data_IF_040663909213
#
_entry.id   IF_040663909213
#
_cell.length_a   1.000
_cell.length_b   1.000
_cell.length_c   1.000
_cell.angle_alpha   90.00
_cell.angle_beta   90.00
_cell.angle_gamma   90.00
#
_symmetry.space_group_name_H-M   'P 1'
#
loop_
_entity.id
_entity.type
_entity.pdbx_description
1 polymer ?
#
# COMPACT_ATOMS: atom_id res chain seq x y z
N UNK A 1 12.05 -9.86 37.48
CA UNK A 1 11.13 -10.97 37.68
C UNK A 1 9.76 -10.32 37.85
N UNK A 2 8.60 -10.94 37.36
CA UNK A 2 7.09 -11.22 37.21
C UNK A 2 6.49 -9.65 37.69
N UNK A 3 5.70 -9.16 37.05
CA UNK A 3 4.25 -9.99 36.63
C UNK A 3 3.46 -9.15 37.11
N UNK A 4 2.81 -8.41 36.42
CA UNK A 4 1.21 -7.72 37.30
C UNK A 4 0.47 -7.31 35.84
N UNK A 5 -0.45 -8.59 35.28
CA UNK A 5 -1.13 -8.91 34.84
C UNK A 5 -2.64 -8.44 34.76
N UNK A 6 -3.63 -7.81 33.93
CA UNK A 6 -5.30 -8.49 34.16
C UNK A 6 -6.10 -7.13 34.80
N UNK A 7 -6.62 -6.27 33.59
CA UNK A 7 -8.00 -5.94 33.75
C UNK A 7 -8.34 -5.29 31.98
N UNK A 8 -9.22 -6.36 31.84
CA UNK A 8 -10.61 -6.56 31.67
C UNK A 8 -11.37 -7.76 30.76
N UNK A 9 -12.30 -8.62 31.04
CA UNK A 9 -12.48 -9.97 30.51
C UNK A 9 -13.53 -9.67 29.67
N UNK A 10 -12.97 -10.85 28.74
CA UNK A 10 -13.84 -11.30 27.45
C UNK A 10 -15.23 -11.07 27.56
N UNK A 11 -16.07 -10.78 26.63
CA UNK A 11 -17.62 -10.81 26.50
C UNK A 11 -17.53 -12.07 25.78
N UNK A 12 -17.63 -13.56 26.54
CA UNK A 12 -18.00 -15.17 25.82
C UNK A 12 -18.62 -15.90 26.74
N UNK A 13 -19.32 -15.91 27.69
CA UNK A 13 -19.82 -16.47 28.64
C UNK A 13 -21.26 -15.90 29.06
N UNK A 14 -22.51 -15.98 28.61
CA UNK A 14 -23.37 -15.59 29.45
C UNK A 14 -24.40 -16.72 28.86
N UNK A 15 -24.76 -17.75 29.00
CA UNK A 15 -25.82 -18.96 29.12
C UNK A 15 -25.17 -19.81 29.99
N UNK A 16 -26.16 -19.65 31.71
CA UNK A 16 -27.23 -21.02 31.97
C UNK A 16 -26.82 -20.48 33.36
N UNK A 17 -28.41 -20.86 33.88
CA UNK A 17 -28.61 -20.79 35.13
C UNK A 17 -29.31 -19.49 36.24
N UNK A 18 -30.36 -18.87 36.11
CA UNK A 18 -31.43 -19.34 37.47
C UNK A 18 -32.74 -19.45 37.04
N UNK A 19 -33.00 -20.82 37.62
CA UNK A 19 -34.45 -21.19 37.90
C UNK A 19 -34.86 -20.26 39.17
N UNK A 20 -35.91 -19.15 39.12
CA UNK A 20 -36.59 -18.87 39.95
C UNK A 20 -38.24 -19.17 39.80
N UNK A 21 -39.08 -19.84 40.64
CA UNK A 21 -40.14 -20.08 40.30
C UNK A 21 -41.28 -19.20 41.73
N UNK A 22 -41.80 -18.71 40.89
CA UNK A 22 -43.25 -18.35 41.52
C UNK A 22 -44.19 -17.50 40.31
N UNK A 23 -45.34 -18.16 39.77
CA UNK A 23 -46.75 -17.55 39.31
C UNK A 23 -47.33 -18.22 38.55
N UNK A 24 -48.37 -18.80 38.92
CA UNK A 24 -49.34 -19.47 38.42
C UNK A 24 -50.80 -19.04 38.44
N UNK A 25 -51.28 -19.65 37.10
CA UNK A 25 -52.73 -19.13 36.84
C UNK A 25 -52.86 -18.00 35.88
N UNK A 26 -53.72 -18.07 34.84
CA UNK A 26 -54.92 -18.17 34.32
C UNK A 26 -54.91 -18.69 32.86
N UNK A 27 -55.76 -19.54 32.66
CA UNK A 27 -56.71 -19.86 31.72
C UNK A 27 -57.45 -19.31 30.54
N UNK A 28 -57.54 -19.22 29.23
CA UNK A 28 -58.79 -19.56 28.43
C UNK A 28 -59.34 -18.00 27.54
N UNK A 29 -59.55 -18.18 26.27
CA UNK A 29 -60.38 -18.15 25.39
C UNK A 29 -60.17 -17.08 24.41
N UNK A 30 -59.61 -17.93 23.12
CA UNK A 30 -60.85 -17.60 22.04
C UNK A 30 -60.00 -16.91 21.08
N UNK A 31 -60.29 -16.95 19.86
CA UNK A 31 -60.34 -16.00 18.32
C UNK A 31 -59.29 -16.05 17.40
N UNK A 32 -58.73 -16.80 16.58
CA UNK A 32 -57.98 -16.37 15.52
C UNK A 32 -57.93 -15.22 14.82
N UNK A 33 -57.04 -14.94 14.44
CA UNK A 33 -55.83 -13.78 13.13
C UNK A 33 -54.78 -14.42 13.24
N UNK A 34 -54.37 -14.94 11.56
CA UNK A 34 -53.12 -15.11 11.14
C UNK A 34 -52.10 -13.41 11.52
N UNK A 35 -50.95 -13.86 11.56
CA UNK A 35 -50.13 -12.49 11.36
C UNK A 35 -48.75 -13.16 10.06
N UNK A 36 -48.63 -11.97 9.15
CA UNK A 36 -47.20 -12.01 7.90
C UNK A 36 -46.40 -12.76 8.42
N UNK A 37 -45.35 -13.25 8.24
CA UNK A 37 -44.48 -12.95 8.21
C UNK A 37 -43.22 -11.87 8.31
N UNK A 38 -43.00 -12.65 9.79
CA UNK A 38 -41.58 -11.70 10.07
C UNK A 38 -40.30 -11.03 10.00
N UNK A 39 -40.17 -10.33 8.79
CA UNK A 39 -38.80 -9.42 8.25
C UNK A 39 -38.23 -9.27 9.55
N UNK A 40 -36.83 -9.69 10.09
CA UNK A 40 -36.18 -8.42 10.77
C UNK A 40 -35.47 -7.72 10.13
N UNK A 41 -36.64 -6.29 10.05
CA UNK A 41 -35.74 -5.14 9.73
C UNK A 41 -34.74 -4.66 11.13
N UNK A 42 -33.74 -4.79 11.07
CA UNK A 42 -32.22 -4.80 11.40
C UNK A 42 -32.39 -2.90 11.13
N UNK A 43 -33.01 -2.27 12.12
CA UNK A 43 -32.87 -0.66 12.02
C UNK A 43 -31.82 -0.22 12.61
N UNK A 44 -30.69 0.49 11.56
CA UNK A 44 -29.85 0.87 11.83
C UNK A 44 -30.14 2.52 12.64
N UNK A 45 -30.01 2.25 13.82
CA UNK A 45 -30.40 3.31 14.30
C UNK A 45 -29.32 4.33 14.31
N UNK A 46 -29.85 5.62 13.11
CA UNK A 46 -28.46 6.63 12.77
C UNK A 46 -28.75 7.75 13.60
N UNK A 47 -27.94 7.39 14.96
CA UNK A 47 -27.59 8.32 16.21
C UNK A 47 -26.07 7.84 16.26
N UNK A 48 -25.50 6.92 15.57
CA UNK A 48 -24.30 6.35 16.07
C UNK A 48 -23.31 6.57 14.80
N UNK A 49 -23.52 7.33 14.27
CA UNK A 49 -22.77 8.33 12.96
C UNK A 49 -22.01 9.52 13.41
N UNK A 50 -22.18 10.00 14.59
CA UNK A 50 -21.60 11.19 14.68
C UNK A 50 -20.05 10.88 16.10
N UNK A 51 -19.02 11.11 15.12
CA UNK A 51 -17.84 10.61 15.90
C UNK A 51 -17.10 9.72 16.02
N UNK A 52 -17.41 8.46 14.54
CA UNK A 52 -16.15 7.50 14.10
C UNK A 52 -15.15 7.51 14.39
N UNK A 53 -14.39 8.46 15.35
CA UNK A 53 -12.62 8.91 15.48
C UNK A 53 -11.79 7.75 14.97
N UNK A 54 -11.78 6.79 14.47
CA UNK A 54 -10.93 6.00 13.84
C UNK A 54 -9.32 6.34 13.99
N UNK A 55 -8.48 6.26 14.94
CA UNK A 55 -7.31 6.26 14.44
C UNK A 55 -6.90 5.19 13.79
N UNK A 56 -7.80 5.34 12.54
CA UNK A 56 -7.02 4.25 11.27
C UNK A 56 -5.57 5.02 11.14
N UNK A 57 -4.82 3.95 11.17
CA UNK A 57 -2.93 4.33 11.07
C UNK A 57 -3.52 4.24 9.18
N UNK A 58 -3.60 5.55 8.84
CA UNK A 58 -3.69 6.17 7.22
C UNK A 58 -2.13 6.52 7.03
N UNK A 59 -1.39 5.80 7.73
CA UNK A 59 0.27 5.61 7.05
C UNK A 59 0.20 4.76 5.62
N UNK A 60 -0.07 5.56 4.19
CA UNK A 60 0.21 5.02 3.53
C UNK A 60 1.61 4.37 3.95
N UNK A 61 2.03 2.88 2.89
CA UNK A 61 3.17 2.55 2.71
C UNK A 61 3.85 3.14 1.69
N UNK A 62 3.50 4.47 1.49
CA UNK A 62 4.50 5.57 0.84
C UNK A 62 5.49 5.79 1.89
N UNK A 63 5.64 5.23 3.24
CA UNK A 63 6.48 5.10 4.00
C UNK A 63 7.12 3.48 3.96
N UNK A 64 7.79 3.59 2.94
CA UNK A 64 9.12 2.65 2.32
C UNK A 64 8.86 1.62 1.69
N UNK A 65 9.21 1.20 0.77
CA UNK A 65 8.82 0.22 -0.17
C UNK A 65 10.34 -0.55 -1.25
N UNK A 66 11.15 -1.50 -0.67
CA UNK A 66 12.08 -1.40 -1.43
C UNK A 66 12.95 -3.00 -1.50
N UNK A 67 12.36 -4.12 -2.33
CA UNK A 67 12.91 -5.00 -3.25
C UNK A 67 12.99 -6.00 -2.32
N UNK A 68 12.86 -7.14 -3.39
CA UNK A 68 12.98 -8.52 -3.37
C UNK A 68 12.13 -10.05 -3.35
N UNK A 69 11.99 -11.09 -4.33
CA UNK A 69 12.09 -12.61 -4.57
C UNK A 69 11.05 -13.00 -5.55
N UNK A 70 11.09 -14.25 -6.04
CA UNK A 70 12.39 -14.88 -6.61
C UNK A 70 10.97 -16.03 -7.55
N UNK A 71 11.44 -16.70 -8.77
CA UNK A 71 11.68 -17.82 -8.84
C UNK A 71 12.71 -18.48 -9.82
N UNK A 72 13.49 -19.34 -10.31
CA UNK A 72 14.82 -19.66 -11.23
C UNK A 72 13.89 -20.29 -11.97
N UNK A 73 14.21 -20.67 -13.31
CA UNK A 73 13.96 -21.21 -14.41
C UNK A 73 15.30 -21.05 -15.30
N UNK A 74 15.39 -22.42 -15.67
CA UNK A 74 17.31 -22.59 -16.46
C UNK A 74 17.20 -22.37 -17.99
N UNK A 75 18.65 -22.11 -18.29
CA UNK A 75 19.79 -22.34 -19.08
C UNK A 75 18.89 -22.68 -20.62
N UNK A 76 19.16 -22.30 -21.83
CA UNK A 76 19.37 -22.83 -23.44
C UNK A 76 20.29 -21.65 -23.39
N UNK A 77 21.52 -22.18 -24.43
CA UNK A 77 22.32 -21.38 -25.40
C UNK A 77 21.64 -21.56 -26.66
N UNK A 78 21.92 -20.50 -27.21
CA UNK A 78 22.59 -20.60 -28.62
C UNK A 78 23.70 -19.83 -29.14
N UNK A 79 24.46 -19.82 -29.73
CA UNK A 79 25.68 -19.14 -30.43
C UNK A 79 25.25 -18.72 -31.86
N UNK A 80 25.73 -17.11 -32.03
CA UNK A 80 26.60 -17.25 -33.07
C UNK A 80 26.38 -15.73 -33.98
N UNK A 81 27.58 -15.45 -34.78
CA UNK A 81 27.35 -14.55 -35.61
C UNK A 81 27.77 -13.03 -35.06
N UNK A 82 28.93 -12.68 -35.41
CA UNK A 82 29.48 -10.96 -35.92
C UNK A 82 29.14 -10.70 -37.05
N UNK A 83 29.07 -9.20 -36.89
CA UNK A 83 28.36 -8.71 -38.64
C UNK A 83 29.03 -7.31 -38.13
N UNK A 84 30.35 -6.76 -38.52
CA UNK A 84 30.58 -5.65 -38.74
C UNK A 84 30.35 -4.92 -39.56
N UNK A 85 29.90 -3.52 -38.71
CA UNK A 85 29.34 -2.31 -39.72
C UNK A 85 29.55 -1.02 -38.72
N UNK A 86 30.78 -0.27 -38.78
CA UNK A 86 31.01 0.77 -38.49
C UNK A 86 30.28 1.69 -38.73
N UNK A 87 29.15 2.45 -37.97
CA UNK A 87 28.93 3.53 -38.04
C UNK A 87 28.93 4.70 -37.33
N UNK A 88 29.26 5.72 -37.42
CA UNK A 88 29.81 6.43 -36.06
C UNK A 88 28.62 7.37 -36.33
N UNK A 89 27.58 6.95 -35.33
CA UNK A 89 26.26 7.95 -35.24
C UNK A 89 27.29 8.03 -33.57
N UNK A 90 27.19 9.48 -33.29
CA UNK A 90 26.85 9.92 -32.05
C UNK A 90 25.94 9.13 -30.88
N UNK A 91 26.33 8.36 -30.08
CA UNK A 91 25.04 7.62 -29.65
C UNK A 91 24.61 8.13 -28.19
N UNK A 92 23.87 8.75 -29.07
CA UNK A 92 22.02 8.83 -27.69
C UNK A 92 21.90 7.24 -26.91
N UNK A 93 22.63 6.99 -26.29
CA UNK A 93 22.61 5.42 -25.75
C UNK A 93 21.28 5.41 -25.19
N UNK A 94 20.30 5.10 -26.28
CA UNK A 94 18.74 4.82 -26.07
C UNK A 94 19.03 3.71 -24.62
N UNK A 95 17.93 3.81 -23.99
CA UNK A 95 17.59 3.40 -22.66
C UNK A 95 17.10 1.40 -23.58
N UNK A 96 18.53 0.63 -22.83
CA UNK A 96 18.58 -1.08 -23.28
C UNK A 96 16.75 -1.81 -22.40
N UNK A 97 16.44 -2.70 -23.01
CA UNK A 97 15.34 -3.48 -22.25
C UNK A 97 16.19 -4.13 -20.84
N UNK A 98 15.29 -4.39 -19.54
CA UNK A 98 16.00 -5.27 -18.82
C UNK A 98 16.69 -6.50 -19.12
N UNK A 99 16.13 -7.10 -19.93
CA UNK A 99 16.72 -8.59 -20.05
C UNK A 99 17.90 -8.22 -20.93
N UNK A 100 18.47 -6.97 -21.29
CA UNK A 100 20.12 -7.01 -21.42
C UNK A 100 20.82 -6.24 -20.47
N UNK A 101 20.31 -6.43 -19.04
CA UNK A 101 21.17 -5.66 -18.43
C UNK A 101 22.10 -6.32 -17.76
N UNK A 102 23.43 -5.62 -17.19
CA UNK A 102 24.68 -6.51 -17.03
C UNK A 102 24.52 -6.84 -15.77
N UNK A 103 25.09 -8.57 -15.75
CA UNK A 103 25.42 -9.42 -14.68
C UNK A 103 25.19 -8.63 -13.41
N UNK A 104 25.98 -7.76 -13.55
CA UNK A 104 26.66 -7.28 -12.01
C UNK A 104 25.46 -6.22 -11.48
N UNK A 105 24.78 -5.67 -12.20
CA UNK A 105 23.45 -4.61 -11.87
C UNK A 105 22.34 -5.66 -10.98
N UNK A 106 22.18 -7.15 -12.24
CA UNK A 106 21.24 -7.91 -11.68
C UNK A 106 21.61 -8.45 -9.99
N UNK A 107 22.87 -8.78 -10.22
CA UNK A 107 23.50 -9.47 -8.80
C UNK A 107 23.40 -8.54 -7.59
N UNK A 108 23.14 -6.97 -7.84
CA UNK A 108 23.46 -6.09 -6.84
C UNK A 108 22.13 -6.07 -6.70
N UNK A 109 21.41 -6.18 -7.21
CA UNK A 109 19.71 -5.67 -6.92
C UNK A 109 19.34 -6.77 -6.41
N UNK A 110 19.69 -7.96 -7.14
CA UNK A 110 19.20 -9.47 -6.18
C UNK A 110 19.72 -9.47 -4.18
N UNK A 111 20.86 -8.57 -4.51
CA UNK A 111 21.41 -8.13 -3.18
C UNK A 111 20.99 -7.57 -1.98
N UNK A 112 20.90 -6.54 -2.50
CA UNK A 112 20.12 -5.50 -2.07
C UNK A 112 18.73 -5.74 -1.32
N UNK A 113 18.01 -6.57 -2.26
CA UNK A 113 17.04 -7.46 -2.05
C UNK A 113 16.98 -8.11 -0.96
N UNK A 114 18.20 -9.05 -1.08
CA UNK A 114 18.22 -9.76 -0.25
C UNK A 114 18.53 -9.59 1.36
N UNK A 115 18.88 -8.50 1.51
CA UNK A 115 19.36 -7.33 2.85
C UNK A 115 17.71 -6.61 3.27
N UNK A 116 16.77 -6.78 2.14
CA UNK A 116 15.64 -6.03 2.60
C UNK A 116 14.91 -6.87 2.87
N UNK A 117 14.30 -8.51 2.39
CA UNK A 117 14.07 -9.59 3.18
C UNK A 117 15.52 -9.69 4.41
N UNK A 118 15.11 -10.88 5.44
CA UNK A 118 15.85 -10.87 6.18
C UNK A 118 16.10 -9.51 7.61
N UNK A 119 15.38 -8.40 6.67
CA UNK A 119 15.57 -6.54 7.34
C UNK A 119 16.25 -6.53 8.10
N UNK A 120 17.44 -6.21 6.85
CA UNK A 120 19.34 -6.07 7.67
C UNK A 120 19.56 -4.74 7.07
N UNK A 121 19.27 -3.89 8.12
CA UNK A 121 19.33 -2.46 8.01
C UNK A 121 20.46 -2.03 7.35
N UNK A 122 21.50 -2.19 7.98
CA UNK A 122 22.67 -2.09 8.04
C UNK A 122 23.13 -2.65 6.47
N UNK A 123 22.90 -3.90 5.88
CA UNK A 123 23.54 -4.61 4.99
C UNK A 123 22.43 -3.35 3.55
N UNK A 124 21.07 -3.39 3.86
CA UNK A 124 20.71 -2.59 2.80
C UNK A 124 21.08 -1.13 3.07
N UNK A 125 21.69 -0.51 3.96
CA UNK A 125 22.20 0.93 4.03
C UNK A 125 23.74 0.78 3.04
N UNK A 126 24.43 -0.50 3.43
CA UNK A 126 25.37 -0.89 2.18
C UNK A 126 25.82 -0.71 1.42
N UNK A 127 24.39 -0.78 0.35
CA UNK A 127 24.61 -0.67 -1.27
C UNK A 127 24.58 1.13 -1.32
N UNK A 128 23.71 2.16 -0.15
CA UNK A 128 23.44 3.54 -0.40
C UNK A 128 25.25 4.36 -0.17
N UNK A 129 25.16 5.37 -1.35
CA UNK A 129 26.11 6.35 -1.27
C UNK A 129 26.39 7.06 -0.03
N UNK A 130 27.07 7.86 0.34
CA UNK A 130 26.92 8.63 1.31
C UNK A 130 26.53 10.00 0.92
N UNK A 131 26.31 10.25 -0.27
CA UNK A 131 26.05 11.30 -0.83
C UNK A 131 24.64 11.65 -1.59
N UNK A 132 23.75 10.24 -1.26
CA UNK A 132 22.83 9.82 -1.87
C UNK A 132 21.53 10.90 -1.52
N UNK A 133 21.34 10.81 -3.02
CA UNK A 133 19.88 11.61 -3.07
C UNK A 133 18.38 11.12 -3.38
N UNK A 134 17.36 11.57 -2.70
CA UNK A 134 16.04 10.85 -3.09
C UNK A 134 15.31 11.89 -3.58
N UNK A 135 14.21 11.62 -4.84
CA UNK A 135 12.69 12.47 -5.29
C UNK A 135 12.06 13.38 -3.96
N UNK A 136 12.07 12.37 -3.02
CA UNK A 136 10.77 12.79 -1.69
C UNK A 136 11.61 13.63 -0.28
N UNK A 137 13.04 14.19 -0.81
CA UNK A 137 13.77 14.29 -0.11
C UNK A 137 14.64 13.99 1.49
N UNK A 138 14.89 12.48 0.86
CA UNK A 138 15.32 11.26 1.78
C UNK A 138 16.72 10.64 1.67
N UNK A 139 17.07 11.29 2.56
CA UNK A 139 18.76 10.78 2.56
C UNK A 139 19.69 9.55 2.86
N UNK A 140 20.59 9.22 2.62
CA UNK A 140 20.75 7.70 3.69
C UNK A 140 20.83 7.85 5.42
N UNK A 141 20.84 8.74 6.17
CA UNK A 141 20.16 8.78 7.42
C UNK A 141 18.84 8.36 7.84
N UNK A 142 17.88 9.04 7.14
CA UNK A 142 16.21 9.46 7.36
C UNK A 142 16.01 8.05 6.89
N UNK A 143 16.54 7.17 5.41
CA UNK A 143 15.70 6.24 4.98
C UNK A 143 16.52 4.93 5.79
N UNK A 144 17.67 5.09 6.62
CA UNK A 144 17.71 4.04 7.44
C UNK A 144 16.67 3.95 8.56
N UNK A 145 16.29 5.08 8.92
CA UNK A 145 15.34 4.97 10.42
C UNK A 145 13.99 4.90 9.72
N UNK A 146 13.56 5.29 8.20
CA UNK A 146 12.41 4.77 8.58
C UNK A 146 12.41 3.37 7.99
N UNK A 147 13.70 2.80 7.08
CA UNK A 147 13.39 1.23 6.61
C UNK A 147 13.41 0.43 7.98
N UNK A 148 13.53 0.78 9.33
CA UNK A 148 13.98 0.24 10.55
C UNK A 148 12.39 0.24 11.28
N UNK A 149 11.45 1.30 10.69
CA UNK A 149 10.25 1.60 11.32
C UNK A 149 9.42 0.82 10.49
N UNK A 150 9.24 0.97 9.26
CA UNK A 150 8.71 -0.11 8.34
C UNK A 150 8.57 -1.41 8.57
N UNK A 151 9.85 -2.04 8.64
CA UNK A 151 10.17 -3.09 9.32
C UNK A 151 9.49 -3.71 10.84
N UNK A 152 9.60 -2.53 11.55
CA UNK A 152 9.33 -3.11 12.74
C UNK A 152 7.75 -3.14 12.68
N UNK A 153 7.38 -2.13 11.94
CA UNK A 153 5.58 -2.64 11.89
C UNK A 153 5.34 -3.21 11.37
N UNK A 154 5.64 -3.88 9.87
CA UNK A 154 5.31 -4.91 9.40
C UNK A 154 6.66 -6.00 8.95
N UNK A 155 6.60 -6.86 10.18
CA UNK A 155 7.94 -7.78 10.08
C UNK A 155 8.35 -8.67 8.97
N UNK A 156 7.11 -9.32 8.82
CA UNK A 156 6.91 -9.90 7.12
C UNK A 156 6.85 -9.58 6.02
N UNK A 157 7.61 -8.87 5.43
CA UNK A 157 7.65 -8.08 4.22
C UNK A 157 8.62 -8.61 3.53
N UNK A 158 8.15 -9.32 2.64
CA UNK A 158 8.61 -9.56 1.39
C UNK A 158 8.42 -8.75 0.32
N UNK A 159 9.60 -8.50 -0.38
CA UNK A 159 9.84 -7.63 -1.77
C UNK A 159 9.67 -8.34 -3.33
N UNK A 160 10.44 -7.66 -4.49
CA UNK A 160 10.88 -8.03 -5.65
C UNK A 160 11.79 -7.23 -6.46
N UNK A 161 12.22 -6.89 -7.04
CA UNK A 161 12.91 -6.11 -8.13
C UNK A 161 13.16 -6.48 -9.21
N UNK A 162 12.52 -5.92 -10.54
CA UNK A 162 13.30 -6.56 -11.58
C UNK A 162 13.35 -4.97 -12.57
N UNK A 163 14.11 -5.22 -12.94
CA UNK A 163 14.98 -3.87 -14.28
C UNK A 163 13.93 -4.03 -15.25
N UNK A 164 13.52 -2.91 -15.29
CA UNK A 164 12.27 -2.22 -16.90
C UNK A 164 13.53 -2.23 -17.83
N UNK A 165 13.82 -0.86 -17.81
CA UNK A 165 14.95 -0.73 -18.42
C UNK A 165 16.67 -0.24 -17.90
N UNK A 166 17.53 -0.01 -18.85
CA UNK A 166 18.66 0.79 -17.74
C UNK A 166 19.91 1.12 -19.28
N UNK A 167 20.37 2.47 -19.13
CA UNK A 167 21.55 2.83 -19.87
C UNK A 167 22.68 2.80 -19.17
N UNK A 168 23.82 2.95 -19.47
CA UNK A 168 25.02 3.37 -19.60
C UNK A 168 25.38 4.57 -19.76
N UNK A 169 26.03 5.43 -18.19
CA UNK A 169 26.41 7.19 -18.57
C UNK A 169 27.68 7.08 -18.27
N UNK A 170 28.88 7.01 -18.94
CA UNK A 170 30.19 6.57 -18.47
C UNK A 170 29.92 5.87 -17.90
N UNK A 171 31.11 5.84 -16.33
CA UNK A 171 30.67 4.73 -15.57
C UNK A 171 30.01 4.13 -14.59
N UNK A 172 28.89 4.95 -15.01
CA UNK A 172 27.77 4.82 -13.73
C UNK A 172 26.49 3.75 -14.93
N UNK A 173 25.63 3.51 -13.74
CA UNK A 173 23.94 2.79 -14.63
C UNK A 173 23.14 3.22 -14.34
N UNK A 174 22.27 3.52 -15.07
CA UNK A 174 20.96 4.73 -14.72
C UNK A 174 19.65 3.25 -15.12
N UNK A 175 19.39 2.88 -14.10
CA UNK A 175 17.80 1.54 -14.35
C UNK A 175 16.41 2.28 -14.06
N UNK A 176 15.75 2.03 -14.91
CA UNK A 176 14.44 2.43 -14.26
C UNK A 176 14.26 0.63 -13.54
N UNK A 177 13.46 0.36 -12.27
CA UNK A 177 13.55 -0.76 -11.85
C UNK A 177 11.61 -0.41 -11.46
N UNK A 178 11.03 -1.86 -11.31
CA UNK A 178 10.06 -2.03 -10.75
C UNK A 178 10.03 -2.70 -9.40
N UNK A 179 9.62 -2.64 -8.48
CA UNK A 179 9.62 -3.40 -7.28
C UNK A 179 8.40 -3.70 -6.96
N UNK A 180 7.97 -4.83 -5.87
CA UNK A 180 6.77 -5.30 -5.50
C UNK A 180 7.01 -5.78 -3.99
N UNK A 181 5.75 -5.88 -3.64
CA UNK A 181 5.99 -5.60 -1.73
C UNK A 181 4.86 -6.37 -1.42
N UNK A 182 5.00 -7.14 -0.51
CA UNK A 182 3.77 -7.64 -0.02
C UNK A 182 4.26 -8.50 1.39
N UNK A 183 3.51 -8.69 2.07
CA UNK A 183 3.56 -9.03 3.45
C UNK A 183 1.93 -8.96 4.85
N UNK A 184 1.98 -9.22 5.56
CA UNK A 184 1.36 -9.16 7.09
C UNK A 184 1.71 -8.84 8.15
N UNK A 185 0.59 -7.94 8.58
CA UNK A 185 0.87 -7.93 9.87
C UNK A 185 -0.10 -8.01 10.68
N UNK A 186 0.35 -8.62 12.23
CA UNK A 186 -1.27 -8.70 13.16
C UNK A 186 -0.80 -8.01 14.01
N UNK A 187 -1.79 -7.28 14.50
CA UNK A 187 -1.74 -6.13 15.57
C UNK A 187 -3.18 -6.32 15.98
N UNK A 188 -3.48 -6.16 17.81
CA UNK A 188 -4.59 -6.27 17.95
C UNK A 188 -5.67 -7.24 17.55
N UNK A 189 -5.26 -8.38 17.62
CA UNK A 189 -5.92 -9.60 16.84
C UNK A 189 -6.49 -9.17 15.44
N UNK A 190 -6.19 -8.19 14.50
CA UNK A 190 -6.09 -7.51 13.08
C UNK A 190 -5.56 -8.00 12.81
N UNK A 191 -5.60 -8.99 11.49
CA UNK A 191 -4.50 -8.82 10.61
C UNK A 191 -4.60 -8.13 9.43
N UNK A 192 -3.77 -7.60 8.87
CA UNK A 192 -3.45 -6.19 7.87
C UNK A 192 -2.76 -6.76 6.66
N UNK A 193 -2.88 -7.17 5.63
CA UNK A 193 -2.40 -7.64 4.33
C UNK A 193 -2.00 -6.57 4.21
N UNK A 194 -0.58 -6.18 3.19
CA UNK A 194 -0.06 -5.16 2.36
C UNK A 194 0.31 -5.85 0.55
N UNK A 195 0.18 -5.04 0.07
CA UNK A 195 0.90 -5.22 -1.09
C UNK A 195 0.80 -3.89 -1.89
N UNK A 196 2.41 -3.67 -2.64
CA UNK A 196 2.29 -2.78 -3.14
C UNK A 196 3.15 -2.57 -4.29
N UNK A 197 3.19 -2.34 -5.49
CA UNK A 197 4.33 -1.33 -6.12
C UNK A 197 4.98 -0.03 -6.40
N UNK A 198 6.04 -0.07 -6.90
CA UNK A 198 6.89 0.96 -7.03
C UNK A 198 7.57 0.70 -7.88
N UNK A 199 7.61 2.13 -9.20
CA UNK A 199 8.34 2.07 -10.25
C UNK A 199 9.61 3.21 -9.85
N UNK A 200 10.94 2.91 -10.27
CA UNK A 200 11.54 3.90 -9.53
C UNK A 200 13.19 4.61 -10.59
N UNK A 201 13.30 4.81 -11.20
CA UNK A 201 14.88 5.19 -11.72
C UNK A 201 15.67 5.51 -10.38
N UNK A 202 16.75 4.68 -10.71
CA UNK A 202 17.91 4.95 -10.16
C UNK A 202 19.60 4.72 -10.35
N UNK A 203 19.89 5.80 -10.54
CA UNK A 203 21.72 5.66 -10.72
C UNK A 203 22.58 5.01 -9.70
N UNK A 204 23.50 4.12 -10.34
CA UNK A 204 23.94 3.37 -9.67
C UNK A 204 25.81 3.94 -9.86
N UNK A 205 26.66 3.70 -9.25
CA UNK A 205 27.87 4.19 -9.01
C UNK A 205 28.70 3.26 -8.49
N UNK A 206 29.51 2.50 -9.11
CA UNK A 206 30.27 0.95 -8.78
C UNK A 206 29.00 0.14 -8.44
N UNK A 207 29.12 0.00 -7.46
CA UNK A 207 28.10 -0.93 -6.29
C UNK A 207 26.79 0.01 -5.21
N UNK A 208 26.91 1.26 -5.45
CA UNK A 208 26.21 1.85 -4.28
C UNK A 208 24.99 2.88 -5.34
N UNK A 209 23.97 2.61 -4.47
CA UNK A 209 22.92 3.26 -5.57
C UNK A 209 23.09 5.00 -4.62
N UNK A 210 23.50 6.19 -6.15
CA UNK A 210 23.38 7.87 -5.51
C UNK A 210 22.47 8.45 -5.93
N UNK A 211 21.55 7.98 -6.41
CA UNK A 211 20.27 8.75 -6.65
C UNK A 211 19.29 7.58 -7.31
N UNK A 212 18.04 8.23 -6.33
CA UNK A 212 16.73 6.83 -6.53
C UNK A 212 15.32 8.32 -7.10
N UNK A 213 15.01 8.17 -7.91
CA UNK A 213 13.63 8.81 -8.28
C UNK A 213 12.75 7.72 -8.44
N UNK A 214 11.39 7.99 -7.76
CA UNK A 214 9.77 7.34 -7.28
C UNK A 214 9.22 8.14 -8.67
N UNK A 215 9.26 7.69 -9.79
CA UNK A 215 8.69 7.65 -10.95
C UNK A 215 6.64 7.40 -10.83
N UNK A 216 6.74 6.12 -10.44
CA UNK A 216 5.06 5.78 -9.50
C UNK A 216 5.15 5.23 -8.77
N UNK A 217 4.13 5.13 -7.32
CA UNK A 217 3.99 4.60 -6.83
C UNK A 217 2.15 3.70 -6.37
N UNK A 218 2.13 2.36 -5.99
CA UNK A 218 0.94 2.65 -5.18
C UNK A 218 1.09 1.35 -4.55
N UNK A 219 0.21 1.48 -2.93
CA UNK A 219 0.40 0.59 -2.25
C UNK A 219 -1.09 0.29 -2.18
N UNK A 220 -1.60 -1.10 -1.19
CA UNK A 220 -2.70 -0.95 -1.17
C UNK A 220 -2.93 -2.19 0.73
N UNK A 221 -3.22 -1.81 1.51
CA UNK A 221 -4.23 -2.22 2.59
C UNK A 221 -5.60 -2.94 2.79
N UNK A 222 -4.96 -3.82 3.17
CA UNK A 222 -6.63 -5.00 3.57
C UNK A 222 -6.56 -5.77 5.13
N UNK A 223 -7.50 -5.50 5.20
CA UNK A 223 -7.83 -6.18 6.50
C UNK A 223 -9.39 -6.71 6.77
N UNK A 224 -9.65 -8.18 7.24
CA UNK A 224 -11.15 -8.21 7.72
C UNK A 224 -10.84 -9.81 6.39
N UNK A 225 -12.31 -10.52 6.86
CA UNK A 225 -12.97 -11.67 5.90
C UNK A 225 -12.72 -11.13 4.55
N UNK A 226 -13.58 -10.79 4.44
CA UNK A 226 -14.16 -9.69 3.05
C UNK A 226 -13.79 -8.48 2.66
N UNK A 227 -12.53 -7.77 2.41
CA UNK A 227 -12.67 -6.79 2.43
C UNK A 227 -13.12 -6.02 0.93
N UNK A 228 -13.21 -5.15 0.62
CA UNK A 228 -13.79 -4.74 -0.66
C UNK A 228 -12.83 -4.80 -1.87
N UNK A 229 -13.26 -4.98 -3.21
CA UNK A 229 -11.91 -5.08 -4.18
C UNK A 229 -11.94 -4.04 -4.42
N UNK A 230 -11.08 -2.58 -4.44
CA UNK A 230 -10.89 -1.61 -5.41
C UNK A 230 -10.26 -1.60 -6.59
N UNK A 231 -10.90 -0.77 -7.32
CA UNK A 231 -9.88 -0.27 -8.60
C UNK A 231 -9.51 0.85 -8.56
N UNK A 232 -8.08 1.30 -9.07
CA UNK A 232 -8.25 2.81 -9.21
C UNK A 232 -7.75 3.31 -10.03
N UNK A 233 -8.45 4.26 -10.74
CA UNK A 233 -8.23 5.02 -12.15
C UNK A 233 -7.55 6.43 -11.40
N UNK A 234 -6.62 7.11 -11.94
CA UNK A 234 -5.67 8.31 -11.23
C UNK A 234 -4.55 8.21 -12.51
N UNK A 235 -4.36 9.47 -12.93
CA UNK A 235 -3.28 9.94 -13.86
C UNK A 235 -1.42 9.79 -13.54
N UNK A 236 -0.62 9.17 -13.67
CA UNK A 236 0.69 8.79 -12.74
C UNK A 236 1.07 10.69 -13.46
N UNK A 237 0.75 11.65 -13.78
CA UNK A 237 1.16 12.67 -13.62
C UNK A 237 0.19 13.96 -14.31
N UNK A 238 0.45 15.15 -13.79
CA UNK A 238 -0.39 16.26 -14.26
C UNK A 238 0.30 17.44 -14.10
N UNK A 239 -0.42 18.54 -14.82
CA UNK A 239 0.72 20.09 -15.04
C UNK A 239 0.10 20.28 -13.88
N UNK A 240 1.17 21.62 -13.40
CA UNK A 240 0.34 22.86 -11.99
C UNK A 240 -0.71 23.32 -12.51
N UNK A 241 -1.93 23.30 -11.70
CA UNK A 241 -3.25 23.97 -11.23
C UNK A 241 -3.84 22.96 -12.61
N UNK A 242 -3.89 21.83 -13.16
CA UNK A 242 -4.90 20.98 -13.65
C UNK A 242 -5.71 20.19 -13.14
N UNK A 243 -6.41 20.49 -13.47
CA UNK A 243 -7.96 19.21 -13.28
C UNK A 243 -7.37 18.10 -13.12
N UNK A 244 -7.67 17.07 -12.32
CA UNK A 244 -7.63 15.26 -12.34
C UNK A 244 -8.74 14.42 -11.69
N UNK A 245 -9.08 13.57 -12.15
CA UNK A 245 -9.87 12.49 -11.91
C UNK A 245 -9.18 11.52 -10.61
N UNK A 246 -10.03 11.39 -9.44
CA UNK A 246 -9.25 10.11 -9.00
C UNK A 246 -10.55 9.40 -8.88
N UNK A 247 -10.91 8.26 -9.34
CA UNK A 247 -11.73 7.05 -9.34
C UNK A 247 -11.42 6.29 -8.16
N UNK A 248 -12.10 5.66 -7.14
CA UNK A 248 -11.58 4.77 -6.49
C UNK A 248 -13.00 3.82 -6.13
N UNK A 249 -13.48 2.41 -7.15
CA UNK A 249 -14.25 1.82 -7.47
C UNK A 249 -14.13 0.72 -6.84
N UNK A 250 -15.68 0.00 -5.67
CA UNK A 250 -15.69 -0.93 -5.46
C UNK A 250 -15.76 -1.95 -6.94
N UNK A 251 -15.45 -2.92 -7.02
CA UNK A 251 -15.75 -4.06 -7.86
C UNK A 251 -16.76 -4.71 -7.99
N UNK A 252 -16.91 -5.46 -6.41
CA UNK A 252 -18.41 -5.94 -6.64
C UNK A 252 -19.45 -4.96 -6.44
N UNK A 253 -20.78 -5.78 -6.62
CA UNK A 253 -21.86 -5.27 -6.46
C UNK A 253 -22.25 -4.83 -4.72
N UNK A 254 -22.64 -3.55 -4.66
CA UNK A 254 -22.94 -3.01 -2.73
C UNK A 254 -24.03 -4.16 -2.55
N UNK A 255 -24.92 -4.01 -3.42
CA UNK A 255 -26.18 -4.67 -2.97
C UNK A 255 -27.34 -3.65 -1.96
N UNK A 256 -27.15 -4.39 -0.89
CA UNK A 256 -27.62 -4.13 0.31
C UNK A 256 -26.84 -3.68 1.55
N UNK A 257 -25.43 -3.81 1.01
CA UNK A 257 -24.54 -3.58 1.77
C UNK A 257 -24.10 -2.33 2.19
N UNK A 258 -23.79 -1.77 3.43
CA UNK A 258 -23.16 -0.28 3.95
C UNK A 258 -21.55 0.27 3.53
N UNK A 259 -21.29 1.13 2.76
CA UNK A 259 -20.26 1.33 2.26
C UNK A 259 -19.79 2.08 2.82
N UNK A 260 -18.92 3.08 3.49
CA UNK A 260 -18.15 4.14 3.89
C UNK A 260 -17.18 4.04 3.61
N UNK A 261 -16.90 5.14 3.67
CA UNK A 261 -14.70 6.11 2.87
C UNK A 261 -14.72 6.80 2.86
N UNK A 262 -13.47 7.94 2.62
CA UNK A 262 -13.26 8.60 2.79
C UNK A 262 -12.01 8.41 1.18
N UNK A 263 -11.88 9.79 0.94
CA UNK A 263 -10.69 9.93 -0.36
C UNK A 263 -9.73 11.02 0.44
N UNK A 264 -8.57 11.44 0.55
CA UNK A 264 -7.66 11.88 1.33
C UNK A 264 -6.05 12.34 0.20
N UNK A 265 -5.79 13.66 0.35
CA UNK A 265 -4.61 14.25 -0.42
C UNK A 265 -3.39 14.73 0.26
N UNK A 266 -2.08 14.24 0.42
CA UNK A 266 -1.40 14.53 0.85
C UNK A 266 -0.03 14.82 -0.14
N UNK A 267 0.93 16.16 -0.02
CA UNK A 267 2.40 15.46 -0.34
C UNK A 267 3.02 14.96 0.20
N UNK A 268 3.87 14.80 -0.74
CA UNK A 268 4.99 13.42 -0.21
C UNK A 268 6.02 14.28 -0.02
N UNK A 269 6.87 14.38 1.27
CA UNK A 269 7.88 14.28 1.87
C UNK A 269 8.35 14.22 3.57
N UNK A 270 9.69 13.38 3.54
CA UNK A 270 10.33 13.47 4.60
C UNK A 270 9.81 13.25 5.77
N UNK A 271 8.92 14.53 5.86
CA UNK A 271 7.96 14.91 7.13
C UNK A 271 6.49 13.93 7.21
N UNK A 272 6.08 13.80 5.99
CA UNK A 272 4.78 13.44 6.04
C UNK A 272 4.91 11.74 5.92
N UNK A 273 5.98 11.24 5.28
CA UNK A 273 6.61 9.79 5.75
C UNK A 273 7.07 9.55 7.24
N UNK A 274 6.76 10.22 8.35
CA UNK A 274 6.21 9.95 9.58
C UNK A 274 5.23 9.93 10.58
N UNK A 275 3.98 10.68 9.70
CA UNK A 275 2.65 10.98 10.24
C UNK A 275 1.50 10.12 9.88
N UNK A 276 0.68 10.04 10.81
CA UNK A 276 -0.85 9.55 10.85
C UNK A 276 -1.23 10.77 10.46
N UNK A 277 -2.63 10.64 9.07
CA UNK A 277 -3.60 11.78 9.15
C UNK A 277 -4.55 10.89 10.35
N UNK A 278 -5.81 12.16 10.25
CA UNK A 278 -7.01 11.58 10.66
C UNK A 278 -7.48 11.38 10.06
N UNK A 279 -8.55 10.18 9.95
CA UNK A 279 -9.43 10.14 8.65
C UNK A 279 -10.94 10.35 9.65
N UNK A 280 -11.64 11.06 8.97
CA UNK A 280 -13.15 11.18 8.99
C UNK A 280 -13.95 10.36 7.92
N UNK A 281 -14.40 9.67 8.12
CA UNK A 281 -15.40 8.54 7.02
C UNK A 281 -17.04 8.82 7.02
N UNK A 282 -17.78 9.00 5.90
CA UNK A 282 -18.41 9.38 5.54
C UNK A 282 -19.62 7.77 4.77
N UNK A 283 -20.44 7.73 4.90
CA UNK A 283 -21.33 6.99 4.48
C UNK A 283 -21.67 7.57 2.71
N UNK A 284 -21.35 6.15 2.01
CA UNK A 284 -21.22 6.61 0.70
C UNK A 284 -22.46 6.21 -0.02
N UNK A 285 -23.16 6.72 -0.54
CA UNK A 285 -24.09 6.73 -1.23
C UNK A 285 -24.01 6.04 -3.10
N UNK A 286 -22.46 5.72 -3.63
CA UNK A 286 -22.53 5.15 -4.91
C UNK A 286 -21.33 3.51 -4.30
N UNK A 287 -21.14 2.89 -5.37
CA UNK A 287 -20.12 2.25 -5.46
C UNK A 287 -18.92 2.65 -5.46
N UNK A 288 -18.45 3.21 -5.19
CA UNK A 288 -16.92 4.04 -4.42
C UNK A 288 -16.85 5.45 -4.17
N UNK A 289 -15.64 5.99 -4.33
CA UNK A 289 -15.37 7.12 -4.54
C UNK A 289 -14.77 8.24 -5.58
N UNK A 290 -15.39 9.11 -6.01
CA UNK A 290 -15.70 9.75 -7.48
C UNK A 290 -14.83 11.04 -7.03
N UNK A 291 -13.88 11.26 -7.27
CA UNK A 291 -13.07 12.93 -6.70
C UNK A 291 -12.39 13.18 -8.16
N UNK A 292 -13.30 14.85 -8.03
CA UNK A 292 -12.25 16.10 -8.62
C UNK A 292 -11.25 16.70 -8.00
N UNK A 293 -10.32 16.48 -8.50
CA UNK A 293 -9.00 17.19 -7.92
C UNK A 293 -8.37 18.45 -8.54
N UNK A 294 -7.66 19.63 -7.99
CA UNK A 294 -6.83 20.62 -8.30
C UNK A 294 -5.37 20.36 -8.19
N UNK A 295 -4.50 20.02 -9.31
CA UNK A 295 -3.54 20.20 -9.07
C UNK A 295 -2.49 21.63 -8.30
N UNK A 296 -1.57 21.49 -7.53
CA UNK A 296 -1.23 22.76 -6.70
C UNK A 296 -0.03 23.71 -8.15
N UNK A 297 -0.29 24.55 -7.73
CA UNK A 297 0.67 26.20 -8.86
C UNK A 297 2.15 25.55 -8.26
N UNK A 298 2.86 24.99 -8.02
CA UNK A 298 4.00 24.52 -7.87
C UNK A 298 4.06 22.92 -8.13
N UNK A 299 5.76 22.38 -8.74
CA UNK A 299 5.41 20.80 -9.17
C UNK A 299 5.64 20.78 -7.63
N UNK A 300 5.05 19.17 -7.20
CA UNK A 300 5.44 18.59 -5.87
C UNK A 300 4.90 17.12 -7.02
N UNK A 301 5.03 15.84 -5.61
CA UNK A 301 4.53 15.11 -5.57
C UNK A 301 3.04 14.53 -4.73
N UNK A 302 2.57 13.94 -5.10
CA UNK A 302 0.85 14.06 -3.93
C UNK A 302 0.74 12.13 -3.73
N UNK A 303 -0.03 12.05 -2.89
CA UNK A 303 -0.29 10.50 -2.33
C UNK A 303 -2.23 11.46 -2.39
N UNK A 304 -2.63 10.14 -3.34
CA UNK A 304 -3.89 10.13 -3.53
C UNK A 304 -4.44 8.99 -2.50
N UNK A 305 -5.28 8.91 -1.57
CA UNK A 305 -5.89 7.91 -0.68
C UNK A 305 -7.36 7.59 -1.21
N UNK A 306 -7.91 6.93 -1.12
CA UNK A 306 -9.25 6.11 -0.60
C UNK A 306 -9.16 4.87 0.56
N UNK A 307 -10.10 5.09 1.48
CA UNK A 307 -10.64 4.27 2.75
C UNK A 307 -11.59 3.88 2.33
N UNK A 308 -11.80 2.49 2.03
CA UNK A 308 -13.18 1.97 2.01
C UNK A 308 -13.60 0.48 2.97
N UNK A 309 -14.80 0.89 3.32
CA UNK A 309 -14.75 -0.07 4.44
C UNK A 309 -16.58 -0.54 3.88
N UNK A 310 -16.47 -1.91 4.48
CA UNK A 310 -17.83 -2.33 4.60
C UNK A 310 -18.10 -3.53 5.38
N UNK A 311 -19.19 -4.76 5.57
CA UNK A 311 -19.30 -5.47 6.48
C UNK A 311 -18.25 -6.68 5.57
N UNK A 312 -17.16 -6.87 6.35
CA UNK A 312 -16.44 -7.66 6.02
C UNK A 312 -14.81 -7.31 5.94
N UNK A 313 -14.75 -5.98 5.67
CA UNK A 313 -13.54 -5.63 5.68
C UNK A 313 -13.15 -4.05 5.47
N UNK A 314 -12.03 -3.65 5.32
CA UNK A 314 -11.44 -2.45 4.81
C UNK A 314 -10.41 -2.57 3.75
N UNK A 315 -10.47 -2.23 2.87
CA UNK A 315 -9.34 -1.61 2.03
C UNK A 315 -9.06 -0.07 2.03
N UNK A 316 -7.82 0.03 1.81
CA UNK A 316 -7.21 1.42 2.02
C UNK A 316 -6.31 1.45 0.76
N UNK A 317 -6.08 2.49 -0.28
CA UNK A 317 -5.70 2.46 -1.40
C UNK A 317 -4.68 3.92 -1.53
N UNK A 318 -3.05 3.74 -1.83
CA UNK A 318 -2.64 5.13 -2.00
C UNK A 318 -2.05 4.73 -3.14
N UNK A 319 -1.77 6.06 -4.31
CA UNK A 319 -1.49 6.22 -5.32
C UNK A 319 -0.49 7.29 -5.60
N UNK A 320 0.30 7.31 -5.63
CA UNK A 320 1.23 8.73 -6.22
C UNK A 320 1.01 9.19 -7.52
N UNK A 321 0.77 10.53 -7.59
CA UNK A 321 0.34 11.84 -8.09
C UNK A 321 1.53 12.45 -8.71
N UNK A 322 2.47 12.90 -9.88
CA UNK A 322 3.47 13.84 -10.25
C UNK A 322 2.63 15.18 -10.83
N UNK A 323 2.65 16.26 -9.99
CA UNK A 323 2.47 17.03 -10.53
C UNK A 323 3.85 17.71 -11.04
N UNK A 324 3.77 17.86 -12.57
CA UNK A 324 4.63 18.58 -13.56
C UNK A 324 4.71 19.66 -14.09
N UNK A 325 5.56 20.55 -14.39
CA UNK A 325 5.56 21.41 -14.79
C UNK A 325 4.85 21.86 -16.54
#
# INVERSE_FOLDING_TARGET
MRNFLNLVPSVSQYLTSHRDKKADRAIANASIRLPAPLIPTAAFTLSEVEGLRINAVVGSIAHFLICLTVVSGSILHPTAVRAQGVRSANPQVQAQTGATAPAQLTKLLTEIDAAANRRDVKAVMAFYGQNFTHSDGLNSQNMEKALTQLWQRYPSLNYRTEIKSWKAEGSAIVAETVTRIAGTHKKDGRELNLKATIRSQQRFEGQKIVKQEILAEQTQLTSGKNPPTIQVNLPEQVKVGEEYHFDAIVREPIGDDILIGTALEEPVTAKTLFKSPEIDLELLNSGGIFKIGKAPATPENRWISAVLMRQGGITMVTVRLRVVK
#
